data_IF_885955736431
#
_entry.id   IF_885955736431
#
_cell.length_a   1.000
_cell.length_b   1.000
_cell.length_c   1.000
_cell.angle_alpha   90.00
_cell.angle_beta   90.00
_cell.angle_gamma   90.00
#
_symmetry.space_group_name_H-M   'P 1'
#
loop_
_entity.id
_entity.type
_entity.pdbx_description
1 polymer ?
#
# COMPACT_ATOMS: atom_id res chain seq x y z
N UNK A 1 10.97 8.59 14.09
CA UNK A 1 11.94 7.77 13.61
C UNK A 1 12.72 8.80 12.62
N UNK A 2 12.05 9.76 11.92
CA UNK A 2 12.66 10.11 10.70
C UNK A 2 13.70 12.20 11.46
N UNK A 3 12.64 12.27 12.35
CA UNK A 3 13.12 13.65 13.06
C UNK A 3 12.41 15.05 12.46
N UNK A 4 11.39 14.79 11.57
CA UNK A 4 10.64 15.26 10.96
C UNK A 4 9.56 16.49 11.74
N UNK A 5 9.65 17.30 11.28
CA UNK A 5 8.18 18.53 12.38
C UNK A 5 6.93 18.86 10.75
N UNK A 6 6.22 18.35 11.06
CA UNK A 6 4.88 19.14 10.12
C UNK A 6 4.20 20.34 11.19
N UNK A 7 4.14 21.09 9.96
CA UNK A 7 2.92 21.88 10.53
C UNK A 7 1.27 21.67 10.75
N UNK A 8 0.70 22.37 11.72
CA UNK A 8 -1.00 21.95 11.82
C UNK A 8 -1.62 22.01 10.48
N UNK A 9 -0.83 22.57 9.46
CA UNK A 9 -1.67 22.67 7.90
C UNK A 9 -1.52 21.30 7.05
N UNK A 10 -0.65 20.80 7.47
CA UNK A 10 0.09 19.68 6.69
C UNK A 10 -0.60 18.91 7.73
N UNK A 11 -0.44 18.32 8.63
CA UNK A 11 -1.33 17.64 9.84
C UNK A 11 -2.94 17.53 9.35
N UNK A 12 -3.77 18.42 9.45
CA UNK A 12 -5.06 18.95 8.48
C UNK A 12 -5.19 18.57 7.10
N UNK A 13 -4.33 18.53 6.58
CA UNK A 13 -4.22 17.69 4.81
C UNK A 13 -3.99 16.42 4.71
N UNK A 14 -3.41 15.51 5.46
CA UNK A 14 -2.99 14.06 6.04
C UNK A 14 -4.52 13.92 6.56
N UNK A 15 -5.11 14.31 7.25
CA UNK A 15 -6.84 14.50 7.67
C UNK A 15 -7.58 14.04 6.77
N UNK A 16 -7.78 15.13 5.54
CA UNK A 16 -8.45 15.34 4.71
C UNK A 16 -8.10 14.24 3.43
N UNK A 17 -6.77 14.24 3.19
CA UNK A 17 -6.89 13.04 2.49
C UNK A 17 -7.17 11.66 2.90
N UNK A 18 -7.17 11.31 4.27
CA UNK A 18 -7.34 9.84 4.67
C UNK A 18 -9.48 9.73 4.67
N UNK A 19 -9.94 10.53 5.02
CA UNK A 19 -11.50 10.65 4.78
C UNK A 19 -11.33 11.01 3.24
N UNK A 20 -11.03 11.62 2.05
CA UNK A 20 -10.88 11.54 1.06
C UNK A 20 -11.57 10.20 0.30
N UNK A 21 -10.61 9.96 0.80
CA UNK A 21 -9.99 7.72 0.27
C UNK A 21 -11.33 7.10 0.83
N UNK A 22 -11.08 7.12 2.15
CA UNK A 22 -12.43 6.54 2.86
C UNK A 22 -14.09 6.61 2.25
N UNK A 23 -14.25 7.92 1.43
CA UNK A 23 -15.54 8.61 1.25
C UNK A 23 -15.24 7.70 -0.41
N UNK A 24 -14.86 7.79 -1.03
CA UNK A 24 -14.29 7.16 -2.49
C UNK A 24 -14.70 5.81 -1.82
N UNK A 25 -13.85 4.62 -1.13
CA UNK A 25 -13.92 3.58 -0.84
C UNK A 25 -15.19 2.88 -0.64
N UNK A 26 -15.89 4.11 0.46
CA UNK A 26 -17.08 3.34 1.03
C UNK A 26 -18.50 3.66 0.08
N UNK A 27 -18.41 4.59 -0.67
CA UNK A 27 -19.21 5.16 -2.02
C UNK A 27 -19.30 3.83 -3.41
N UNK A 28 -18.00 3.35 -3.22
CA UNK A 28 -17.51 2.21 -4.22
C UNK A 28 -18.34 0.50 -3.88
N UNK A 29 -18.54 0.54 -2.27
CA UNK A 29 -18.71 -0.73 -2.07
C UNK A 29 -20.62 -1.00 -2.09
N UNK A 30 -20.32 -2.08 -3.13
CA UNK A 30 -21.95 -2.51 -3.51
C UNK A 30 -22.33 -3.45 -2.61
N UNK A 31 -23.68 -3.07 -1.67
CA UNK A 31 -24.48 -4.10 -0.87
C UNK A 31 -24.64 -5.40 -1.21
N UNK A 32 -23.39 -6.47 -1.82
CA UNK A 32 -23.19 -7.69 -1.51
C UNK A 32 -22.79 -7.96 -0.50
N UNK A 33 -23.12 -7.49 0.53
CA UNK A 33 -23.13 -8.17 2.33
C UNK A 33 -23.89 -10.13 1.56
N UNK A 34 -23.07 -11.06 1.81
CA UNK A 34 -23.57 -12.12 2.22
C UNK A 34 -23.51 -12.14 3.74
N UNK A 35 -24.77 -12.52 4.29
CA UNK A 35 -24.67 -12.47 5.70
C UNK A 35 -23.29 -13.90 6.06
N UNK A 36 -22.49 -13.69 6.41
CA UNK A 36 -20.83 -14.11 6.32
C UNK A 36 -21.29 -13.73 7.91
N UNK A 37 -21.08 -14.70 9.11
CA UNK A 37 -20.86 -14.18 10.57
C UNK A 37 -19.68 -13.49 10.75
N UNK A 38 -19.72 -12.52 10.75
CA UNK A 38 -18.40 -11.79 10.80
C UNK A 38 -18.30 -11.24 12.06
N UNK A 39 -16.44 -11.94 12.87
CA UNK A 39 -16.68 -10.87 13.71
C UNK A 39 -15.87 -9.95 13.32
N UNK A 40 -16.59 -8.71 13.28
CA UNK A 40 -16.35 -7.32 12.89
C UNK A 40 -14.89 -6.88 14.50
N UNK A 41 -15.44 -7.23 15.74
CA UNK A 41 -14.14 -6.73 16.62
C UNK A 41 -12.83 -7.31 16.11
N UNK A 42 -12.93 -8.77 15.93
CA UNK A 42 -11.46 -9.23 15.00
C UNK A 42 -10.84 -8.57 13.85
N UNK A 43 -11.84 -8.65 13.04
CA UNK A 43 -11.37 -7.69 11.53
C UNK A 43 -11.07 -6.32 12.04
N UNK A 44 -11.76 -4.87 12.59
CA UNK A 44 -11.21 -4.23 12.78
C UNK A 44 -9.93 -4.24 13.84
N UNK A 45 -9.58 -4.68 14.86
CA UNK A 45 -8.10 -5.06 15.23
C UNK A 45 -6.89 -5.78 14.41
N UNK A 46 -7.50 -6.33 13.49
CA UNK A 46 -6.80 -7.30 12.19
C UNK A 46 -5.97 -5.84 11.42
N UNK A 47 -7.25 -5.09 11.15
CA UNK A 47 -6.83 -3.64 9.95
C UNK A 47 -6.20 -2.76 11.26
N UNK A 48 -6.27 -2.55 12.63
CA UNK A 48 -5.69 -1.43 13.34
C UNK A 48 -4.30 -2.25 13.24
N UNK A 49 -4.07 -2.91 13.34
CA UNK A 49 -2.84 -3.87 13.53
C UNK A 49 -1.94 -4.14 12.10
N UNK A 50 -2.56 -4.03 11.32
CA UNK A 50 -1.77 -4.40 9.82
C UNK A 50 -1.90 -2.66 9.33
N UNK A 51 -2.42 -1.48 9.61
CA UNK A 51 -1.94 -0.33 9.46
C UNK A 51 -0.84 -0.05 10.26
N UNK A 52 -0.63 -0.16 11.31
CA UNK A 52 0.17 0.37 12.33
C UNK A 52 1.25 0.10 11.76
N UNK A 53 1.77 -1.61 11.16
CA UNK A 53 2.80 -2.27 10.99
C UNK A 53 3.21 -1.65 9.66
N UNK A 54 2.61 -1.43 9.01
CA UNK A 54 2.72 -0.73 7.79
C UNK A 54 2.87 0.57 7.36
N UNK A 55 2.25 1.24 8.60
CA UNK A 55 2.92 3.00 9.06
C UNK A 55 4.85 2.58 9.50
N UNK A 56 4.87 1.65 10.22
CA UNK A 56 6.24 1.49 11.24
C UNK A 56 7.30 0.73 9.54
N UNK A 57 6.81 0.04 8.98
CA UNK A 57 7.88 -0.59 8.01
C UNK A 57 8.14 0.55 6.93
N UNK A 58 7.05 1.57 6.32
CA UNK A 58 7.52 2.23 5.76
C UNK A 58 8.16 3.56 5.92
N UNK A 59 7.87 3.90 7.34
CA UNK A 59 9.25 5.14 7.72
C UNK A 59 10.55 4.17 8.33
N UNK A 60 10.96 2.83 8.68
CA UNK A 60 11.62 2.36 8.99
C UNK A 60 12.61 2.02 7.45
N UNK A 61 11.90 1.74 7.08
CA UNK A 61 12.43 1.37 5.25
C UNK A 61 13.09 2.91 4.52
N UNK A 62 12.07 3.76 5.23
CA UNK A 62 12.72 5.11 4.57
C UNK A 62 13.91 5.63 5.21
N UNK A 63 14.09 5.11 6.55
CA UNK A 63 15.34 5.25 7.55
C UNK A 63 16.38 4.66 7.16
N UNK A 64 16.26 3.69 6.59
CA UNK A 64 17.42 2.40 6.35
C UNK A 64 18.32 2.65 5.02
N UNK A 65 17.26 3.33 3.80
CA UNK A 65 16.89 3.31 2.75
C UNK A 65 17.97 4.84 2.25
N UNK A 66 17.66 6.01 3.26
CA UNK A 66 18.39 7.17 3.38
C UNK A 66 19.96 6.86 4.02
N UNK A 67 19.93 5.89 4.60
CA UNK A 67 21.14 5.95 5.52
C UNK A 67 21.34 6.58 6.52
N UNK A 68 20.11 7.17 7.28
CA UNK A 68 20.12 8.39 8.25
C UNK A 68 20.17 7.82 9.54
N UNK A 69 20.66 6.25 8.88
CA UNK A 69 21.13 5.26 11.14
C UNK A 69 22.58 5.44 10.59
N UNK A 70 23.30 5.81 9.71
CA UNK A 70 24.76 5.98 9.46
C UNK A 70 25.74 7.09 9.75
N UNK A 71 25.02 8.29 9.73
CA UNK A 71 25.47 9.07 9.72
C UNK A 71 25.72 9.76 10.90
N UNK A 72 26.13 9.16 12.01
CA UNK A 72 26.80 9.16 12.81
C UNK A 72 28.30 8.59 13.68
N UNK A 73 27.91 7.26 12.29
CA UNK A 73 29.07 6.06 12.76
C UNK A 73 30.37 6.58 11.77
N UNK A 74 31.39 6.14 12.48
CA UNK A 74 32.42 6.07 10.47
C UNK A 74 32.12 4.98 9.78
N UNK A 75 31.00 4.17 9.74
CA UNK A 75 30.30 2.84 8.98
C UNK A 75 29.93 3.91 7.30
N UNK A 76 31.28 3.56 6.97
CA UNK A 76 30.49 3.08 5.03
C UNK A 76 29.98 4.01 4.35
N UNK A 77 29.94 4.05 2.83
CA UNK A 77 28.85 4.52 1.97
C UNK A 77 27.50 3.35 2.34
N UNK A 78 26.68 3.89 2.15
CA UNK A 78 24.93 3.96 2.17
C UNK A 78 24.79 2.44 1.30
N UNK A 79 24.54 1.04 1.56
CA UNK A 79 23.73 0.05 0.67
C UNK A 79 23.47 0.72 -0.10
N UNK A 80 23.36 -0.33 -1.63
CA UNK A 80 22.76 0.45 -2.61
C UNK A 80 21.12 -0.18 -2.32
N UNK A 81 19.92 0.85 -3.23
CA UNK A 81 18.57 0.27 -2.88
C UNK A 81 18.54 -0.89 -3.17
N UNK A 82 18.89 -1.38 -4.50
CA UNK A 82 18.81 -2.50 -4.74
C UNK A 82 19.40 -3.88 -4.01
N UNK A 83 20.14 -3.46 -3.52
CA UNK A 83 20.60 -4.70 -2.12
C UNK A 83 19.75 -4.92 -1.55
N UNK A 84 19.59 -3.43 -0.70
CA UNK A 84 18.20 -3.55 0.50
C UNK A 84 16.75 -4.12 -0.41
N UNK A 85 16.82 -4.16 -1.70
CA UNK A 85 15.94 -4.71 -1.95
C UNK A 85 15.45 -6.02 -2.09
N UNK A 86 17.08 -6.39 -2.45
CA UNK A 86 17.07 -7.95 -2.68
C UNK A 86 17.09 -8.57 -1.62
N UNK A 87 17.77 -8.32 -0.12
CA UNK A 87 17.17 -8.44 1.30
C UNK A 87 15.78 -8.71 1.19
N UNK A 88 15.07 -7.65 1.21
CA UNK A 88 13.64 -7.89 1.30
C UNK A 88 12.69 -8.65 0.83
N UNK A 89 13.55 -8.80 -0.78
CA UNK A 89 12.75 -9.80 -1.87
C UNK A 89 13.10 -11.43 -0.99
N UNK A 90 14.32 -11.71 -0.56
CA UNK A 90 14.57 -12.81 0.28
C UNK A 90 13.59 -13.10 1.39
N UNK A 91 13.58 -12.29 2.30
CA UNK A 91 12.57 -12.67 3.22
C UNK A 91 11.50 -12.72 3.17
N UNK A 92 10.98 -12.10 1.78
CA UNK A 92 9.34 -11.93 1.43
C UNK A 92 8.93 -13.42 0.84
N UNK A 93 10.32 -14.16 0.45
CA UNK A 93 9.96 -15.13 -0.49
C UNK A 93 10.19 -16.51 0.82
N UNK A 94 10.81 -16.49 1.73
CA UNK A 94 10.77 -17.06 3.27
C UNK A 94 9.39 -17.12 3.55
N UNK A 95 8.96 -15.97 3.76
CA UNK A 95 7.63 -15.93 4.49
C UNK A 95 6.69 -16.68 3.86
N UNK A 96 6.96 -16.64 2.41
CA UNK A 96 5.80 -16.52 1.64
C UNK A 96 5.52 -18.14 1.68
N UNK A 97 6.64 -18.78 1.72
CA UNK A 97 7.27 -20.29 2.02
C UNK A 97 6.46 -20.77 2.88
N UNK A 98 6.97 -20.48 4.11
CA UNK A 98 6.53 -20.62 5.30
C UNK A 98 4.78 -20.09 5.30
N UNK A 99 4.45 -19.77 4.95
CA UNK A 99 3.08 -19.30 4.89
C UNK A 99 1.98 -20.14 4.54
N UNK A 100 2.35 -20.12 3.10
CA UNK A 100 1.55 -21.53 2.16
C UNK A 100 1.71 -22.89 3.05
N UNK A 101 3.48 -23.46 3.41
CA UNK A 101 2.93 -24.30 4.51
C UNK A 101 2.35 -24.31 5.55
N UNK A 102 2.27 -23.83 6.59
CA UNK A 102 1.26 -23.74 7.39
C UNK A 102 -0.12 -23.60 7.26
N UNK A 103 -0.36 -22.82 6.23
CA UNK A 103 -1.65 -22.88 5.78
C UNK A 103 -2.39 -24.15 5.29
N UNK A 104 -1.56 -24.92 4.62
CA UNK A 104 -1.81 -26.44 4.16
C UNK A 104 -1.89 -27.14 5.23
N UNK A 105 -1.45 -26.87 6.44
CA UNK A 105 -1.21 -27.64 7.46
C UNK A 105 -2.36 -27.54 8.96
N UNK A 106 -2.24 -26.25 8.36
CA UNK A 106 -3.79 -26.03 9.79
C UNK A 106 -4.73 -25.49 9.43
N UNK A 107 -5.04 -25.46 8.08
CA UNK A 107 -6.19 -25.11 7.03
C UNK A 107 -6.25 -26.71 6.10
N UNK A 108 -6.46 -28.08 6.31
CA UNK A 108 -6.53 -28.59 5.10
C UNK A 108 -8.21 -28.15 4.41
N UNK A 109 -8.13 -28.50 3.57
CA UNK A 109 -9.08 -28.15 2.66
C UNK A 109 -10.60 -29.28 3.30
N UNK A 110 -11.54 -28.62 3.71
CA UNK A 110 -12.46 -29.58 3.99
C UNK A 110 -13.40 -29.88 3.06
N UNK A 111 -13.53 -30.96 2.89
CA UNK A 111 -14.71 -31.23 1.80
C UNK A 111 -13.96 -32.51 0.78
N UNK A 112 -14.53 -33.77 0.74
CA UNK A 112 -13.95 -35.10 -0.08
C UNK A 112 -13.10 -34.81 -1.23
N UNK A 113 -12.23 -34.11 -1.23
CA UNK A 113 -11.15 -33.94 -2.78
C UNK A 113 -9.45 -33.57 -2.13
N UNK A 114 -9.19 -33.50 -1.28
CA UNK A 114 -8.18 -33.09 -0.04
C UNK A 114 -6.83 -33.78 -1.06
N UNK A 115 -7.18 -34.61 -2.10
CA UNK A 115 -5.80 -35.00 -2.58
C UNK A 115 -5.70 -34.30 -4.14
N UNK A 116 -6.54 -33.71 -4.43
CA UNK A 116 -6.92 -33.01 -5.55
C UNK A 116 -6.35 -31.40 -6.06
N UNK A 117 -6.51 -30.48 -4.36
CA UNK A 117 -6.52 -28.92 -4.36
C UNK A 117 -4.59 -28.96 -4.29
N UNK A 118 -4.84 -30.49 -2.89
CA UNK A 118 -3.38 -30.31 -2.45
C UNK A 118 -2.31 -31.09 -3.47
N UNK A 119 -2.31 -31.53 -4.80
CA UNK A 119 -1.85 -31.77 -5.89
C UNK A 119 -1.53 -30.88 -7.00
N UNK A 120 -2.58 -29.98 -7.13
CA UNK A 120 -2.51 -29.07 -8.33
C UNK A 120 -0.64 -27.98 -8.06
N UNK A 121 0.05 -28.19 -8.95
CA UNK A 121 1.45 -27.38 -9.55
C UNK A 121 0.75 -25.62 -9.08
N UNK A 122 1.89 -25.24 -8.46
CA UNK A 122 2.14 -23.79 -7.94
C UNK A 122 1.33 -23.07 -8.61
N UNK A 123 1.96 -23.09 -10.17
CA UNK A 123 1.23 -22.15 -11.36
C UNK A 123 0.24 -23.08 -11.49
N UNK A 124 -1.01 -23.21 -11.51
CA UNK A 124 -1.97 -24.21 -12.01
C UNK A 124 -3.32 -22.93 -12.40
N UNK A 125 -3.47 -22.47 -13.35
CA UNK A 125 -4.65 -21.92 -13.54
C UNK A 125 -4.15 -19.86 -13.79
N UNK A 126 -2.80 -20.43 -14.22
CA UNK A 126 -1.82 -18.88 -14.55
C UNK A 126 -2.16 -18.78 -16.50
N UNK A 127 -2.91 -17.72 -16.29
CA UNK A 127 -2.86 -17.01 -17.70
C UNK A 127 -2.07 -15.93 -17.86
N UNK A 128 -1.98 -15.42 -19.16
CA UNK A 128 -1.80 -14.33 -19.26
C UNK A 128 -1.20 -12.85 -19.16
N UNK A 129 -2.90 -13.26 -18.54
CA UNK A 129 -2.67 -11.66 -17.84
C UNK A 129 -2.94 -12.28 -15.93
N UNK A 130 -2.41 -13.12 -15.84
CA UNK A 130 -2.10 -13.09 -14.58
C UNK A 130 -0.57 -12.92 -14.21
N UNK A 131 0.30 -13.61 -15.46
CA UNK A 131 1.51 -13.41 -15.37
C UNK A 131 1.93 -11.87 -15.45
N UNK A 132 0.95 -10.90 -16.28
CA UNK A 132 0.96 -9.04 -16.27
C UNK A 132 1.05 -8.38 -14.76
N UNK A 133 -0.27 -9.49 -14.33
CA UNK A 133 -0.13 -8.73 -13.08
C UNK A 133 0.91 -8.93 -11.68
N UNK A 134 1.61 -10.70 -11.68
CA UNK A 134 3.08 -10.05 -11.26
C UNK A 134 3.87 -9.26 -11.68
N UNK A 135 4.33 -9.39 -13.03
CA UNK A 135 5.17 -8.50 -13.74
C UNK A 135 5.07 -6.56 -12.96
N UNK A 136 3.89 -6.52 -13.14
CA UNK A 136 3.15 -5.04 -12.38
C UNK A 136 3.51 -4.99 -11.32
N UNK A 137 2.86 -5.82 -10.17
CA UNK A 137 3.17 -5.65 -8.57
C UNK A 137 4.24 -5.68 -8.43
N UNK A 138 5.51 -6.85 -9.26
CA UNK A 138 6.97 -6.42 -8.61
C UNK A 138 7.18 -5.47 -9.33
N UNK A 139 7.02 -4.54 -10.78
CA UNK A 139 7.74 -3.25 -10.95
C UNK A 139 6.90 -2.27 -9.91
N UNK A 140 5.71 -2.27 -9.26
CA UNK A 140 4.74 -1.28 -8.77
C UNK A 140 5.65 -1.54 -7.43
N UNK A 141 6.16 -2.45 -6.65
CA UNK A 141 7.33 -2.72 -5.36
C UNK A 141 8.51 -2.07 -5.83
N UNK A 142 9.47 -2.09 -6.95
CA UNK A 142 10.39 -1.87 -7.14
C UNK A 142 10.26 -0.06 -7.06
N UNK A 143 9.30 0.58 -8.01
CA UNK A 143 8.76 1.71 -7.91
C UNK A 143 8.66 2.31 -7.03
N UNK A 144 7.96 1.37 -5.76
CA UNK A 144 7.70 2.48 -4.58
C UNK A 144 9.38 2.67 -3.73
N UNK A 145 9.89 1.58 -3.74
CA UNK A 145 11.36 1.59 -3.84
C UNK A 145 11.98 3.03 -3.77
N UNK A 146 12.09 3.13 -4.95
CA UNK A 146 11.99 4.41 -6.18
C UNK A 146 11.71 5.44 -5.27
N UNK A 147 10.53 5.53 -5.28
CA UNK A 147 9.70 6.99 -4.50
C UNK A 147 10.60 7.44 -3.18
N UNK A 148 10.26 6.50 -2.19
CA UNK A 148 10.72 6.45 -0.97
C UNK A 148 12.29 6.89 -1.05
N UNK A 149 13.02 6.22 -1.84
CA UNK A 149 14.39 6.55 -1.68
C UNK A 149 14.74 8.04 -2.37
N UNK A 150 14.02 8.49 -3.66
CA UNK A 150 14.06 10.04 -3.79
C UNK A 150 13.02 10.90 -3.38
N UNK A 151 11.72 10.73 -3.16
CA UNK A 151 10.66 11.82 -2.35
C UNK A 151 11.17 11.03 -1.16
N UNK A 152 9.98 11.05 -0.82
CA UNK A 152 10.12 10.56 0.97
C UNK A 152 8.42 9.40 1.16
N UNK A 153 8.10 8.77 2.28
CA UNK A 153 6.80 8.04 2.62
C UNK A 153 6.01 8.68 2.35
N UNK A 154 5.97 10.17 2.78
CA UNK A 154 4.94 11.06 2.82
C UNK A 154 4.37 11.06 1.55
N UNK A 155 5.06 11.47 0.65
CA UNK A 155 5.20 12.01 -1.06
C UNK A 155 4.45 10.17 -2.14
N UNK A 156 5.22 9.42 -1.49
CA UNK A 156 4.41 8.58 -1.68
C UNK A 156 2.64 8.35 -1.90
N UNK A 157 2.20 8.17 -0.07
CA UNK A 157 1.24 8.18 0.38
C UNK A 157 0.04 8.87 -0.40
N UNK A 158 0.72 10.60 -0.95
CA UNK A 158 -0.39 11.34 -1.57
C UNK A 158 -0.33 10.79 -2.86
N UNK A 159 0.89 10.40 -3.78
CA UNK A 159 0.57 9.87 -4.80
C UNK A 159 -0.51 8.94 -4.92
N UNK A 160 0.03 7.88 -4.01
CA UNK A 160 -0.98 6.51 -4.05
C UNK A 160 -2.80 6.88 -3.97
N UNK A 161 -3.04 8.19 -3.09
CA UNK A 161 -3.91 9.20 -3.33
C UNK A 161 -4.45 9.64 -4.29
N UNK A 162 -4.16 10.35 -5.07
CA UNK A 162 -3.84 10.46 -6.39
C UNK A 162 -4.66 9.75 -7.52
N UNK A 163 -3.50 8.21 -7.26
CA UNK A 163 -3.57 7.09 -8.13
C UNK A 163 -5.04 6.34 -7.73
N UNK A 164 -5.48 6.74 -7.16
CA UNK A 164 -7.18 6.42 -6.93
C UNK A 164 -8.04 7.00 -7.57
N UNK A 165 -8.02 8.52 -7.43
CA UNK A 165 -8.31 9.30 -8.58
C UNK A 165 -8.91 8.97 -9.97
N UNK A 166 -7.23 9.15 -9.96
CA UNK A 166 -7.06 9.01 -11.78
C UNK A 166 -7.71 7.37 -12.03
N UNK A 167 -7.22 6.14 -11.11
CA UNK A 167 -7.28 4.85 -11.58
C UNK A 167 -8.90 5.01 -11.61
N UNK A 168 -9.96 5.34 -10.94
CA UNK A 168 -11.34 5.04 -10.76
C UNK A 168 -11.67 6.10 -11.53
N UNK A 169 -11.19 7.24 -12.48
CA UNK A 169 -11.79 8.39 -13.47
C UNK A 169 -11.07 7.25 -14.55
N UNK A 170 -10.64 6.47 -14.72
CA UNK A 170 -10.45 6.05 -15.94
C UNK A 170 -11.23 4.33 -16.07
N UNK A 171 -11.44 4.08 -14.97
CA UNK A 171 -12.55 2.94 -14.87
C UNK A 171 -13.76 3.54 -15.46
N UNK A 172 -14.19 5.08 -15.05
CA UNK A 172 -15.82 5.39 -15.06
C UNK A 172 -15.56 5.61 -16.99
N UNK A 173 -14.67 6.15 -17.71
CA UNK A 173 -14.21 6.05 -19.17
C UNK A 173 -14.17 5.04 -20.22
N UNK A 174 -13.85 4.08 -19.42
CA UNK A 174 -13.24 2.81 -20.28
C UNK A 174 -14.04 1.79 -19.67
N UNK A 175 -14.66 1.57 -18.74
CA UNK A 175 -15.56 0.75 -18.21
C UNK A 175 -16.82 1.10 -18.06
N UNK A 176 -17.44 2.27 -18.34
CA UNK A 176 -18.35 2.82 -18.09
C UNK A 176 -19.11 2.87 -16.69
N UNK A 177 -18.44 2.70 -15.97
CA UNK A 177 -18.82 3.05 -14.34
C UNK A 177 -19.20 4.34 -13.95
N UNK A 178 -20.77 4.25 -13.34
CA UNK A 178 -21.55 5.72 -12.97
C UNK A 178 -20.19 6.52 -11.91
N UNK A 179 -20.33 7.33 -12.11
CA UNK A 179 -19.80 8.47 -11.23
C UNK A 179 -20.60 8.80 -10.16
N UNK A 180 -20.13 8.10 -9.06
CA UNK A 180 -21.25 8.61 -7.68
C UNK A 180 -20.67 9.93 -7.22
N UNK A 181 -21.87 10.79 -6.28
CA UNK A 181 -21.76 11.59 -5.74
C UNK A 181 -20.52 11.52 -4.46
N UNK A 182 -20.55 10.38 -4.45
CA UNK A 182 -19.08 9.60 -3.42
C UNK A 182 -17.89 10.16 -4.16
N UNK A 183 -17.70 9.41 -5.22
CA UNK A 183 -16.39 9.69 -5.98
C UNK A 183 -16.29 11.34 -6.39
N UNK A 184 -17.10 12.11 -6.62
CA UNK A 184 -16.90 13.35 -6.39
C UNK A 184 -16.28 14.23 -5.59
N UNK A 185 -17.22 13.98 -4.32
CA UNK A 185 -16.66 14.34 -3.44
C UNK A 185 -15.41 14.07 -2.52
N UNK A 186 -15.03 12.94 -2.15
CA UNK A 186 -13.89 12.62 -2.10
C UNK A 186 -12.72 12.36 -3.14
N UNK A 187 -13.14 12.69 -4.21
CA UNK A 187 -11.68 13.11 -4.97
C UNK A 187 -11.27 14.18 -5.11
N UNK A 188 -12.45 14.87 -4.90
CA UNK A 188 -12.25 16.75 -4.89
C UNK A 188 -11.61 17.12 -3.70
N UNK A 189 -12.02 16.22 -1.89
CA UNK A 189 -11.14 16.50 -1.30
C UNK A 189 -9.71 15.68 -1.12
N UNK A 190 -9.67 14.58 -1.53
CA UNK A 190 -8.11 14.58 -2.09
C UNK A 190 -7.13 15.20 -2.80
N UNK A 191 -7.85 15.67 -3.83
CA UNK A 191 -7.02 16.97 -4.62
C UNK A 191 -6.44 17.86 -3.93
N UNK A 192 -7.36 18.74 -3.14
CA UNK A 192 -7.41 20.15 -2.71
C UNK A 192 -6.42 19.56 -1.55
N UNK A 193 -6.57 18.47 -0.55
CA UNK A 193 -5.43 17.61 0.18
C UNK A 193 -4.23 18.40 0.05
N UNK A 194 -4.06 17.41 -1.13
CA UNK A 194 -2.55 16.97 -1.96
C UNK A 194 -2.22 18.23 -2.53
N UNK A 195 -2.92 19.20 -3.02
CA UNK A 195 -2.39 20.76 -3.33
C UNK A 195 -2.11 21.36 -2.50
N UNK A 196 -2.78 21.85 -1.58
CA UNK A 196 -2.63 22.24 -0.33
C UNK A 196 -1.25 21.87 0.26
N UNK A 197 -0.56 20.50 0.57
CA UNK A 197 0.50 20.00 1.03
C UNK A 197 1.32 20.30 0.11
N UNK A 198 1.22 20.28 -0.65
CA UNK A 198 2.21 20.46 -2.12
C UNK A 198 2.78 22.31 -2.07
N UNK A 199 1.69 22.75 -2.23
CA UNK A 199 1.82 24.51 -1.94
C UNK A 199 2.73 24.80 -0.63
N UNK A 200 2.30 24.21 0.33
CA UNK A 200 2.78 24.74 1.86
C UNK A 200 4.19 24.06 1.77
N UNK A 201 4.62 22.94 1.29
CA UNK A 201 5.95 22.53 1.54
C UNK A 201 7.03 23.27 0.15
N UNK A 202 6.45 24.04 -1.14
CA UNK A 202 7.12 24.60 -1.34
C UNK A 202 7.61 26.17 -0.82
N UNK A 203 6.57 26.94 -0.60
CA UNK A 203 6.97 27.94 0.90
C UNK A 203 7.65 27.86 1.67
N UNK A 204 7.79 26.18 2.44
CA UNK A 204 8.66 26.32 3.37
C UNK A 204 10.12 26.03 2.58
N UNK A 205 10.40 25.94 1.77
CA UNK A 205 11.76 25.61 1.01
C UNK A 205 12.33 26.71 0.61
N UNK A 206 11.55 28.20 0.85
CA UNK A 206 12.39 29.45 0.06
C UNK A 206 12.34 30.07 1.28
N UNK A 207 11.97 29.72 2.48
CA UNK A 207 12.28 30.09 3.86
C UNK A 207 13.60 29.33 4.29
#
# INVERSE_FOLDING_TARGET
MLNRKYSKLQWLCFVFLGLGVAIVVLGEQKDTAEEKDLNIPVGLFAVAMASLSSAFAGVWFEKVVKGAGNAGTGAGKPTSLWVRNVELAFFSICFSVIYNFFERLLFPPEGGGAMDEASKPFLHGFTPVTYLLVVLQAGGGLLVAAIVKYADNVVKGLATGVAVVVSTTFSCLFLGTAVTVNFLMGGSLILVSVWSFSNHEKVAKWF
#
